data_IF_862061510259
#
_entry.id   IF_862061510259
#
_cell.length_a   1.000
_cell.length_b   1.000
_cell.length_c   1.000
_cell.angle_alpha   90.00
_cell.angle_beta   90.00
_cell.angle_gamma   90.00
#
_symmetry.space_group_name_H-M   'P 1'
#
loop_
_entity.id
_entity.type
_entity.pdbx_description
1 polymer ?
#
# COMPACT_ATOMS: atom_id res chain seq x y z
N UNK A 1 -32.96 33.48 -43.48
CA UNK A 1 -31.85 33.43 -42.72
C UNK A 1 -32.41 33.31 -41.49
N UNK A 2 -32.68 31.87 -40.79
CA UNK A 2 -33.00 31.60 -39.20
C UNK A 2 -32.12 31.73 -38.35
N UNK A 3 -31.48 32.53 -37.75
CA UNK A 3 -30.74 32.22 -36.38
C UNK A 3 -31.52 31.76 -35.69
N UNK A 4 -31.20 30.60 -35.26
CA UNK A 4 -31.93 30.02 -34.09
C UNK A 4 -30.91 30.28 -32.75
N UNK A 5 -31.26 31.27 -32.05
CA UNK A 5 -30.85 31.40 -30.50
C UNK A 5 -30.36 30.04 -29.75
N UNK A 6 -29.29 29.53 -29.41
CA UNK A 6 -29.51 27.94 -28.62
C UNK A 6 -29.87 28.68 -27.44
N UNK A 7 -30.35 27.44 -26.62
CA UNK A 7 -30.86 28.10 -25.40
C UNK A 7 -29.77 27.86 -24.52
N UNK A 8 -29.68 28.97 -23.84
CA UNK A 8 -29.17 29.23 -22.53
C UNK A 8 -29.07 27.89 -21.57
N UNK A 9 -28.12 27.66 -21.50
CA UNK A 9 -27.30 26.06 -20.26
C UNK A 9 -27.68 26.96 -18.79
N UNK A 10 -28.89 26.42 -18.12
CA UNK A 10 -29.17 26.43 -16.94
C UNK A 10 -28.23 26.25 -16.21
N UNK A 11 -27.20 26.92 -15.44
CA UNK A 11 -26.62 25.71 -14.48
C UNK A 11 -27.09 25.83 -12.93
N UNK A 12 -27.05 24.85 -12.99
CA UNK A 12 -27.65 24.57 -11.38
C UNK A 12 -26.30 24.97 -10.38
N UNK A 13 -26.85 25.94 -9.81
CA UNK A 13 -25.89 26.82 -8.94
C UNK A 13 -25.29 26.03 -7.52
N UNK A 14 -26.62 25.04 -7.11
CA UNK A 14 -25.71 24.33 -6.35
C UNK A 14 -24.66 23.09 -6.60
N UNK A 15 -25.23 22.65 -7.66
CA UNK A 15 -23.93 21.56 -8.75
C UNK A 15 -22.68 22.32 -8.80
N UNK A 16 -22.92 24.02 -9.59
CA UNK A 16 -21.29 24.69 -9.06
C UNK A 16 -20.81 25.09 -8.06
N UNK A 17 -21.71 25.26 -6.91
CA UNK A 17 -20.93 25.25 -5.64
C UNK A 17 -20.44 23.76 -5.24
N UNK A 18 -20.93 23.05 -5.07
CA UNK A 18 -20.70 21.66 -5.06
C UNK A 18 -19.04 21.54 -5.82
N UNK A 19 -19.43 21.51 -6.86
CA UNK A 19 -18.39 20.88 -7.80
C UNK A 19 -16.85 22.45 -7.37
N UNK A 20 -16.93 23.93 -7.16
CA UNK A 20 -16.08 24.03 -6.53
C UNK A 20 -15.74 24.04 -5.15
N UNK A 21 -16.45 23.53 -4.36
CA UNK A 21 -16.25 22.89 -2.84
C UNK A 21 -15.17 21.87 -3.08
N UNK A 22 -15.70 20.83 -4.09
CA UNK A 22 -14.45 19.69 -4.57
C UNK A 22 -13.66 19.50 -5.02
N UNK A 23 -13.44 20.95 -5.66
CA UNK A 23 -12.26 21.16 -6.22
C UNK A 23 -11.04 22.39 -5.55
N UNK A 24 -11.36 22.53 -4.06
CA UNK A 24 -10.47 22.74 -2.90
C UNK A 24 -10.54 21.69 -1.90
N UNK A 25 -11.02 20.82 -2.29
CA UNK A 25 -10.87 20.06 -0.97
C UNK A 25 -9.54 18.92 -0.96
N UNK A 26 -9.14 18.78 0.15
CA UNK A 26 -7.90 17.91 0.20
C UNK A 26 -8.16 16.98 0.49
N UNK A 27 -8.17 15.68 0.15
CA UNK A 27 -8.23 14.34 0.51
C UNK A 27 -7.87 14.08 2.02
N UNK A 28 -8.64 13.27 2.40
CA UNK A 28 -8.66 12.65 3.94
C UNK A 28 -8.53 11.28 4.18
N UNK A 29 -8.13 10.35 5.39
CA UNK A 29 -8.03 9.41 5.17
C UNK A 29 -8.97 9.06 6.21
N UNK A 30 -10.20 8.33 6.04
CA UNK A 30 -11.22 8.67 7.15
C UNK A 30 -11.21 6.88 7.77
N UNK A 31 -10.77 6.49 9.20
CA UNK A 31 -11.10 5.61 10.33
C UNK A 31 -12.50 5.14 10.06
N UNK A 32 -12.85 3.88 9.67
CA UNK A 32 -14.51 3.44 9.80
C UNK A 32 -14.22 2.28 10.79
N UNK A 33 -15.17 2.52 11.63
CA UNK A 33 -15.35 1.66 12.84
C UNK A 33 -16.86 0.17 12.53
N UNK A 34 -16.39 -1.02 11.80
CA UNK A 34 -17.51 -1.40 11.56
C UNK A 34 -17.42 -2.37 12.21
N UNK A 35 -18.82 -3.01 12.58
CA UNK A 35 -19.68 -3.72 13.67
C UNK A 35 -20.71 -4.68 12.93
N UNK A 36 -20.59 -6.16 13.05
CA UNK A 36 -22.13 -7.06 12.79
C UNK A 36 -22.45 -8.00 13.93
N UNK A 37 -23.60 -7.28 15.07
CA UNK A 37 -24.07 -7.74 16.23
C UNK A 37 -25.02 -9.00 15.69
N UNK A 38 -24.71 -9.94 16.20
CA UNK A 38 -25.89 -11.02 16.05
C UNK A 38 -25.90 -11.97 17.38
N UNK A 39 -26.98 -12.52 17.20
CA UNK A 39 -27.30 -13.04 18.65
C UNK A 39 -26.15 -14.23 19.52
N UNK A 40 -25.27 -14.99 18.86
CA UNK A 40 -24.37 -15.91 18.83
C UNK A 40 -22.93 -14.72 19.10
N UNK A 41 -22.75 -13.89 18.81
CA UNK A 41 -21.36 -13.08 18.95
C UNK A 41 -21.41 -11.68 17.90
N UNK A 42 -20.09 -11.19 18.47
CA UNK A 42 -19.68 -9.84 17.67
C UNK A 42 -18.82 -9.88 16.38
N UNK A 43 -18.56 -8.74 15.80
CA UNK A 43 -17.71 -9.05 14.81
C UNK A 43 -17.34 -7.19 14.43
N UNK A 44 -16.07 -6.81 14.88
CA UNK A 44 -15.50 -5.89 14.71
C UNK A 44 -14.69 -5.41 13.71
N UNK A 45 -14.03 -4.68 12.79
CA UNK A 45 -13.30 -4.04 11.77
C UNK A 45 -13.09 -2.31 11.95
N UNK A 46 -11.78 -2.21 12.09
CA UNK A 46 -11.18 -1.00 11.97
C UNK A 46 -10.20 -0.81 10.62
N UNK A 47 -10.88 -0.23 9.96
CA UNK A 47 -10.49 -0.03 8.40
C UNK A 47 -9.99 1.85 8.22
N UNK A 48 -9.00 2.05 7.59
CA UNK A 48 -8.78 3.06 7.31
C UNK A 48 -9.08 2.89 5.77
N UNK A 49 -9.33 4.40 4.96
CA UNK A 49 -10.07 4.63 3.73
C UNK A 49 -9.67 5.65 3.12
N UNK A 50 -9.68 6.39 2.12
CA UNK A 50 -9.61 7.48 1.22
C UNK A 50 -11.03 8.21 1.31
N UNK A 51 -11.67 8.91 1.58
CA UNK A 51 -13.04 9.70 1.95
C UNK A 51 -13.17 10.06 0.39
N UNK A 52 -12.72 10.05 -0.55
CA UNK A 52 -13.27 10.06 -2.26
C UNK A 52 -13.49 8.71 -2.55
N UNK A 53 -13.05 7.66 -2.01
CA UNK A 53 -14.20 6.20 -1.88
C UNK A 53 -15.43 6.56 -2.19
N UNK A 54 -15.56 5.65 -3.58
CA UNK A 54 -17.28 5.64 -3.66
C UNK A 54 -17.80 4.32 -2.49
N UNK A 55 -18.98 4.56 -2.40
CA UNK A 55 -20.04 3.86 -1.54
C UNK A 55 -19.93 2.10 -2.38
N UNK A 56 -19.53 1.98 -3.88
CA UNK A 56 -19.75 0.33 -4.16
C UNK A 56 -18.34 0.17 -3.79
N UNK A 57 -17.38 1.00 -4.25
CA UNK A 57 -15.43 0.38 -3.64
C UNK A 57 -15.59 0.05 -1.60
N UNK A 58 -16.22 1.03 -1.12
CA UNK A 58 -16.31 -0.09 0.23
C UNK A 58 -17.26 -1.14 0.52
N UNK A 59 -18.19 -1.42 -0.75
CA UNK A 59 -18.48 -2.36 -0.24
C UNK A 59 -17.85 -3.44 -0.43
N UNK A 60 -16.78 -3.71 -1.71
CA UNK A 60 -15.53 -4.52 -1.89
C UNK A 60 -14.85 -4.38 -0.72
N UNK A 61 -15.04 -3.21 -0.02
CA UNK A 61 -13.51 -3.37 0.80
C UNK A 61 -14.32 -4.22 2.24
N UNK A 62 -15.53 -3.76 2.49
CA UNK A 62 -16.13 -4.47 3.55
C UNK A 62 -16.36 -6.19 3.71
N UNK A 63 -16.55 -6.47 2.09
CA UNK A 63 -16.55 -7.95 1.74
C UNK A 63 -15.48 -8.74 2.41
N UNK A 64 -14.14 -8.06 1.83
CA UNK A 64 -12.68 -8.72 1.99
C UNK A 64 -12.66 -8.70 3.47
N UNK A 65 -13.01 -7.48 4.28
CA UNK A 65 -12.12 -7.22 5.41
C UNK A 65 -13.16 -8.20 6.77
N UNK A 66 -14.18 -8.43 6.18
CA UNK A 66 -15.47 -10.03 7.11
C UNK A 66 -15.57 -10.93 5.99
N UNK A 67 -14.15 -11.37 5.42
CA UNK A 67 -14.12 -13.12 4.91
C UNK A 67 -15.31 -13.59 3.98
N UNK A 68 -16.17 -12.22 3.21
CA UNK A 68 -17.34 -12.60 2.87
C UNK A 68 -16.89 -13.18 1.30
N UNK A 69 -17.42 -14.57 1.03
CA UNK A 69 -16.90 -15.14 0.29
C UNK A 69 -17.71 -15.16 -1.18
N UNK A 70 -16.75 -15.46 -2.51
CA UNK A 70 -17.95 -15.49 -3.94
C UNK A 70 -19.43 -15.30 -3.96
N UNK A 71 -20.06 -16.54 -3.25
CA UNK A 71 -21.05 -16.84 -2.83
C UNK A 71 -22.07 -15.16 -2.35
N UNK A 72 -21.74 -15.26 -1.37
CA UNK A 72 -22.11 -14.57 -0.40
C UNK A 72 -21.77 -12.60 -0.81
N UNK A 73 -20.70 -12.36 -1.50
CA UNK A 73 -20.79 -11.35 -2.76
C UNK A 73 -22.03 -11.34 -3.47
N UNK A 74 -22.54 -12.29 -3.98
CA UNK A 74 -23.80 -12.06 -4.85
C UNK A 74 -25.15 -11.66 -4.54
N UNK A 75 -24.99 -11.51 -2.74
CA UNK A 75 -26.28 -11.15 -2.19
C UNK A 75 -26.40 -9.73 -2.59
N UNK A 76 -27.87 -9.18 -2.72
CA UNK A 76 -28.15 -7.59 -2.88
C UNK A 76 -28.11 -7.16 -1.56
N UNK A 77 -27.32 -5.81 -2.21
CA UNK A 77 -26.63 -5.02 -0.99
C UNK A 77 -27.57 -3.52 -1.38
N UNK A 78 -26.74 -2.45 0.01
CA UNK A 78 -27.05 -1.25 -0.06
C UNK A 78 -26.53 -0.70 1.06
N UNK A 79 -26.34 0.89 1.32
CA UNK A 79 -25.90 1.92 1.94
C UNK A 79 -27.51 2.53 2.66
N UNK A 80 -27.61 2.52 3.63
CA UNK A 80 -28.57 3.60 4.18
C UNK A 80 -28.31 4.61 5.31
N UNK A 81 -28.71 5.20 5.90
CA UNK A 81 -28.80 6.46 6.81
C UNK A 81 -29.52 4.99 8.63
N UNK A 82 -28.81 5.33 9.23
CA UNK A 82 -29.39 4.86 10.48
C UNK A 82 -30.70 5.65 10.58
N UNK A 83 -31.81 4.25 10.70
CA UNK A 83 -33.35 4.48 11.06
C UNK A 83 -34.32 4.94 9.67
N UNK A 84 -33.91 5.13 8.92
CA UNK A 84 -34.49 5.25 7.42
C UNK A 84 -34.73 3.80 7.36
N UNK A 85 -35.45 4.21 6.10
CA UNK A 85 -36.64 2.76 5.44
C UNK A 85 -35.64 1.42 4.59
N UNK A 86 -35.47 0.84 3.79
CA UNK A 86 -35.13 0.04 2.99
C UNK A 86 -35.29 0.47 1.85
N UNK A 87 -36.15 1.28 1.09
CA UNK A 87 -36.67 2.22 0.57
C UNK A 87 -35.62 3.36 -0.01
N UNK A 88 -34.76 3.68 1.11
CA UNK A 88 -33.92 4.70 1.04
C UNK A 88 -32.50 4.33 0.48
N UNK A 89 -32.30 3.63 -0.28
CA UNK A 89 -31.22 3.12 -0.46
C UNK A 89 -29.95 4.67 -0.83
N UNK A 90 -28.74 4.61 -0.71
CA UNK A 90 -28.36 5.58 -0.92
C UNK A 90 -27.16 5.44 -2.45
N UNK A 91 -26.89 6.23 -3.16
CA UNK A 91 -26.26 5.72 -4.68
C UNK A 91 -24.96 5.41 -4.49
N UNK A 92 -24.87 4.23 -4.91
CA UNK A 92 -23.23 3.39 -4.87
C UNK A 92 -22.35 3.95 -5.15
N UNK A 93 -22.49 4.95 -6.44
CA UNK A 93 -21.74 5.80 -7.05
C UNK A 93 -21.28 7.53 -6.36
N UNK A 94 -22.06 7.53 -5.06
CA UNK A 94 -21.50 8.57 -3.94
C UNK A 94 -20.28 8.82 -3.15
N UNK A 95 -19.57 9.44 -3.38
CA UNK A 95 -18.53 9.34 -2.57
C UNK A 95 -18.40 9.56 -0.96
N UNK A 96 -17.52 8.71 -0.10
CA UNK A 96 -18.00 8.56 1.41
C UNK A 96 -17.61 9.85 2.09
N UNK A 97 -17.08 10.82 1.80
CA UNK A 97 -17.16 12.26 2.36
C UNK A 97 -18.43 12.90 2.22
N UNK A 98 -19.75 12.42 1.82
CA UNK A 98 -20.67 13.09 1.71
C UNK A 98 -21.64 12.54 3.08
N UNK A 99 -21.51 11.41 3.44
CA UNK A 99 -21.86 10.74 4.41
C UNK A 99 -21.43 10.41 5.65
N UNK A 100 -19.87 9.83 5.57
CA UNK A 100 -18.75 9.59 6.88
C UNK A 100 -17.71 10.52 6.60
N UNK A 101 -17.81 12.25 6.55
CA UNK A 101 -17.15 12.94 6.70
C UNK A 101 -16.95 13.43 7.85
N UNK A 102 -17.59 13.86 8.87
CA UNK A 102 -17.47 13.69 10.91
C UNK A 102 -17.18 13.02 11.39
N UNK A 103 -16.21 13.05 12.49
CA UNK A 103 -16.23 11.91 13.48
C UNK A 103 -18.41 11.99 14.07
N UNK A 104 -18.44 10.45 14.06
CA UNK A 104 -19.73 9.71 14.53
C UNK A 104 -20.93 9.70 13.69
N UNK A 105 -20.30 10.57 12.41
CA UNK A 105 -21.25 9.85 11.18
C UNK A 105 -21.56 8.42 11.00
N UNK A 106 -22.51 7.80 10.62
CA UNK A 106 -22.76 6.20 10.29
C UNK A 106 -23.45 6.32 8.96
N UNK A 107 -23.30 5.25 8.77
CA UNK A 107 -24.11 4.62 8.12
C UNK A 107 -24.45 2.46 8.02
N UNK A 108 -25.80 2.24 7.33
CA UNK A 108 -26.01 0.72 7.75
C UNK A 108 -25.45 -0.01 6.18
N UNK A 109 -24.80 -0.66 6.61
CA UNK A 109 -24.63 -1.74 5.47
C UNK A 109 -25.48 -3.13 5.53
N UNK A 110 -26.33 -2.94 3.99
CA UNK A 110 -27.13 -4.22 4.45
C UNK A 110 -26.36 -5.08 3.27
N UNK A 111 -26.13 -6.52 3.48
CA UNK A 111 -25.90 -7.82 2.60
C UNK A 111 -26.66 -8.94 3.03
N UNK A 112 -27.59 -9.24 1.84
CA UNK A 112 -28.76 -10.17 2.29
C UNK A 112 -29.57 -9.68 3.48
N UNK A 113 -29.48 -10.94 4.33
CA UNK A 113 -29.92 -10.59 5.33
C UNK A 113 -29.02 -9.85 6.81
N UNK A 114 -27.92 -10.01 6.22
CA UNK A 114 -26.98 -9.37 7.54
C UNK A 114 -26.67 -7.42 7.59
N UNK A 115 -26.59 -7.41 8.55
CA UNK A 115 -26.90 -5.82 8.84
C UNK A 115 -24.77 -5.49 9.06
N UNK A 116 -24.58 -4.19 8.29
CA UNK A 116 -22.81 -3.80 9.30
C UNK A 116 -23.74 -2.69 9.95
N UNK A 117 -23.15 -2.08 11.05
CA UNK A 117 -22.98 -0.48 11.07
C UNK A 117 -21.72 -0.13 10.86
N UNK A 118 -21.80 1.01 10.45
CA UNK A 118 -20.22 1.58 9.65
C UNK A 118 -20.11 2.73 10.12
N UNK A 119 -19.44 3.42 11.24
CA UNK A 119 -19.09 4.75 12.06
C UNK A 119 -18.22 5.30 11.50
N UNK A 120 -18.25 6.43 11.21
CA UNK A 120 -16.67 7.45 10.82
C UNK A 120 -16.13 7.69 11.97
N UNK A 121 -15.51 6.65 13.20
CA UNK A 121 -14.17 7.31 14.37
C UNK A 121 -13.66 8.25 14.04
N UNK A 122 -12.47 8.70 12.92
CA UNK A 122 -11.39 10.11 12.71
C UNK A 122 -11.11 10.17 11.28
N UNK A 123 -10.92 11.33 11.14
CA UNK A 123 -10.40 11.48 9.71
C UNK A 123 -8.86 12.74 9.81
N UNK A 124 -8.40 12.14 8.88
CA UNK A 124 -7.03 13.54 9.20
C UNK A 124 -7.08 13.91 7.32
N UNK A 125 -5.83 14.52 6.94
CA UNK A 125 -5.27 14.91 5.96
C UNK A 125 -4.62 13.82 5.16
N UNK A 126 -5.04 13.22 4.00
CA UNK A 126 -4.19 12.48 3.32
C UNK A 126 -2.76 12.91 2.96
N UNK A 127 -1.95 11.99 3.15
CA UNK A 127 -0.36 11.71 2.57
C UNK A 127 -0.38 11.17 0.85
N UNK A 128 0.51 10.94 0.30
CA UNK A 128 1.15 10.41 -0.88
C UNK A 128 1.28 9.01 -0.98
N UNK A 129 0.94 8.52 -0.11
CA UNK A 129 1.67 7.33 0.46
C UNK A 129 0.61 6.54 1.18
N UNK A 130 0.04 6.59 1.80
CA UNK A 130 -1.46 5.98 2.50
C UNK A 130 -1.72 5.27 1.50
N UNK A 131 -2.06 3.95 1.36
CA UNK A 131 -3.44 2.78 0.75
C UNK A 131 -4.67 3.47 0.46
N UNK A 132 -5.47 3.49 -0.69
CA UNK A 132 -6.64 3.62 -0.39
C UNK A 132 -7.61 3.20 0.12
N UNK A 133 -7.28 2.02 0.87
CA UNK A 133 -7.86 0.90 2.11
C UNK A 133 -7.06 0.06 2.86
N UNK A 134 -7.63 -0.13 4.19
CA UNK A 134 -6.26 -0.70 4.43
C UNK A 134 -6.79 -0.94 6.08
N UNK A 135 -7.12 -2.45 6.56
CA UNK A 135 -7.51 -3.12 7.99
C UNK A 135 -6.82 -2.45 8.81
N UNK A 136 -6.97 -1.72 9.57
CA UNK A 136 -5.62 -1.71 11.18
C UNK A 136 -6.29 -2.44 12.26
N UNK A 137 -7.13 -2.90 12.60
CA UNK A 137 -7.69 -3.61 13.41
C UNK A 137 -8.90 -4.27 13.49
N UNK A 138 -9.17 -5.26 14.37
CA UNK A 138 -10.50 -5.64 14.43
C UNK A 138 -10.46 -7.14 15.54
N UNK A 139 -11.70 -7.75 15.80
CA UNK A 139 -11.66 -8.84 15.82
C UNK A 139 -13.09 -9.71 15.87
N UNK A 140 -13.17 -10.65 16.74
CA UNK A 140 -14.64 -11.77 16.16
C UNK A 140 -14.20 -12.41 15.07
N UNK A 141 -15.10 -13.13 14.66
CA UNK A 141 -15.53 -14.43 13.59
C UNK A 141 -16.83 -14.17 12.77
N UNK A 142 -16.77 -13.80 11.63
CA UNK A 142 -18.29 -13.90 10.76
C UNK A 142 -17.87 -14.98 9.70
N UNK A 143 -18.94 -15.65 9.77
CA UNK A 143 -19.21 -16.55 9.34
C UNK A 143 -17.74 -18.15 10.10
N UNK A 144 -17.25 -18.78 8.84
CA UNK A 144 -15.88 -19.88 9.12
C UNK A 144 -14.54 -18.75 9.01
N UNK A 145 -14.87 -17.07 8.54
CA UNK A 145 -13.65 -16.64 8.21
C UNK A 145 -13.01 -16.25 9.73
N UNK A 146 -11.77 -16.81 10.16
CA UNK A 146 -11.12 -15.98 11.58
C UNK A 146 -10.22 -14.78 10.59
N UNK A 147 -10.56 -14.08 12.10
CA UNK A 147 -9.75 -12.79 11.59
C UNK A 147 -8.40 -12.63 11.47
N UNK A 148 -8.00 -12.43 10.07
CA UNK A 148 -6.11 -12.31 9.44
C UNK A 148 -5.82 -10.92 9.11
N UNK A 149 -5.07 -9.87 9.57
CA UNK A 149 -5.09 -8.55 9.09
C UNK A 149 -4.20 -8.41 8.21
N UNK A 150 -3.47 -9.36 8.28
CA UNK A 150 -2.44 -9.59 6.82
C UNK A 150 -2.95 -10.56 5.55
N UNK A 151 -3.79 -11.35 5.79
CA UNK A 151 -4.77 -11.81 4.33
C UNK A 151 -5.54 -10.94 3.84
N UNK A 152 -6.68 -9.77 5.07
CA UNK A 152 -7.07 -9.30 4.91
C UNK A 152 -6.39 -7.97 3.96
N UNK A 153 -5.42 -7.27 4.73
CA UNK A 153 -5.11 -5.96 3.72
C UNK A 153 -4.25 -6.40 2.51
N UNK A 154 -3.25 -8.07 2.34
CA UNK A 154 -3.13 -7.94 0.82
C UNK A 154 -3.91 -7.49 -0.14
N UNK A 155 -5.46 -8.69 0.55
CA UNK A 155 -6.75 -8.66 -0.63
C UNK A 155 -7.40 -6.83 -0.29
N UNK A 156 -6.94 -5.95 0.47
CA UNK A 156 -7.50 -4.60 0.17
C UNK A 156 -7.02 -3.96 -0.86
N UNK A 157 -5.04 -3.95 -0.54
CA UNK A 157 -4.41 -3.10 -1.33
C UNK A 157 -4.08 -3.33 -2.49
N UNK A 158 -4.37 -4.34 -3.13
CA UNK A 158 -4.46 -4.91 -4.52
C UNK A 158 -3.00 -5.12 -4.79
N UNK A 159 -2.36 -6.32 -3.77
CA UNK A 159 -1.00 -6.29 -4.12
C UNK A 159 -1.50 -7.84 -5.41
N UNK A 160 0.02 -7.54 -6.37
CA UNK A 160 0.32 -8.89 -6.75
C UNK A 160 0.54 -10.22 -5.69
N UNK A 161 0.15 -11.17 -5.90
CA UNK A 161 0.71 -12.01 -4.68
C UNK A 161 2.28 -11.60 -4.56
N UNK A 162 2.65 -12.25 -2.88
CA UNK A 162 4.06 -12.33 -2.66
C UNK A 162 4.62 -12.85 -3.97
N UNK A 163 4.61 -13.99 -4.30
CA UNK A 163 4.88 -14.34 -5.80
C UNK A 163 5.16 -13.73 -6.88
N UNK A 164 4.16 -12.79 -7.37
CA UNK A 164 3.83 -12.00 -8.09
C UNK A 164 4.40 -10.54 -8.26
N UNK A 165 4.31 -10.45 -6.96
CA UNK A 165 5.47 -9.21 -6.69
C UNK A 165 7.10 -9.35 -6.52
N UNK A 166 7.31 -10.73 -6.01
CA UNK A 166 8.70 -11.11 -6.28
C UNK A 166 8.92 -11.55 -7.84
N UNK A 167 8.11 -12.09 -8.95
CA UNK A 167 8.48 -12.23 -10.40
C UNK A 167 8.85 -10.75 -10.93
N UNK A 168 8.63 -9.88 -10.43
CA UNK A 168 8.99 -8.58 -11.10
C UNK A 168 10.61 -7.97 -10.58
N UNK A 169 10.58 -8.95 -9.12
CA UNK A 169 12.42 -8.20 -8.54
C UNK A 169 13.01 -9.13 -9.25
N UNK A 170 14.69 -8.39 -9.26
CA UNK A 170 15.74 -9.16 -9.62
C UNK A 170 16.00 -10.05 -8.85
N UNK A 171 16.39 -11.57 -9.67
CA UNK A 171 16.17 -12.48 -9.14
C UNK A 171 17.12 -12.96 -7.73
N UNK A 172 18.40 -12.31 -7.61
CA UNK A 172 19.12 -12.02 -6.48
C UNK A 172 18.44 -11.63 -4.74
N UNK A 173 17.32 -10.34 -5.31
CA UNK A 173 16.92 -9.96 -4.27
C UNK A 173 15.54 -11.08 -4.05
N UNK A 174 15.19 -11.72 -4.89
CA UNK A 174 13.79 -12.67 -4.64
C UNK A 174 14.25 -14.25 -3.51
N UNK A 175 15.84 -14.29 -4.28
CA UNK A 175 16.30 -15.37 -3.49
C UNK A 175 16.96 -14.89 -1.80
N UNK A 176 17.36 -14.05 -1.79
CA UNK A 176 17.78 -13.16 -0.68
C UNK A 176 15.82 -13.62 0.36
N UNK A 177 15.59 -12.96 -0.11
CA UNK A 177 14.06 -13.03 0.55
C UNK A 177 13.71 -14.21 0.77
N UNK A 178 13.88 -15.05 0.25
CA UNK A 178 13.39 -16.61 0.07
C UNK A 178 14.60 -17.36 1.15
N UNK A 179 15.23 -17.28 0.95
CA UNK A 179 16.62 -17.98 2.01
C UNK A 179 16.68 -17.20 3.41
N UNK A 180 16.48 -15.93 3.32
CA UNK A 180 16.10 -15.26 4.85
C UNK A 180 15.06 -15.15 6.04
N UNK A 181 13.94 -15.62 4.87
CA UNK A 181 12.69 -15.90 5.28
C UNK A 181 11.80 -14.51 5.72
N UNK A 182 12.65 -13.17 5.66
CA UNK A 182 12.00 -11.98 5.79
C UNK A 182 11.38 -11.31 5.01
N UNK A 183 9.38 -12.15 5.39
CA UNK A 183 8.71 -11.41 4.87
C UNK A 183 8.39 -9.67 4.54
N UNK A 184 8.73 -8.88 5.38
CA UNK A 184 8.81 -7.80 5.72
C UNK A 184 9.43 -6.84 4.81
N UNK A 185 10.49 -7.25 3.99
CA UNK A 185 10.78 -6.83 2.64
C UNK A 185 9.90 -7.03 1.41
N UNK A 186 8.98 -7.27 1.70
CA UNK A 186 7.70 -7.66 0.21
C UNK A 186 6.88 -5.99 0.41
N UNK A 187 6.63 -5.74 1.87
CA UNK A 187 5.73 -4.67 1.29
C UNK A 187 6.88 -3.51 0.93
N UNK A 188 7.99 -3.60 0.90
CA UNK A 188 8.64 -2.31 0.31
C UNK A 188 8.92 -2.31 -0.83
N UNK A 189 8.98 -3.80 -1.70
CA UNK A 189 8.82 -4.21 -3.16
C UNK A 189 7.54 -3.77 -3.73
N UNK A 190 6.16 -3.65 -3.36
CA UNK A 190 5.00 -3.16 -3.82
C UNK A 190 4.88 -1.58 -3.48
N UNK A 191 5.54 -1.05 -2.65
CA UNK A 191 5.44 0.69 -2.41
C UNK A 191 6.36 1.12 -3.74
N UNK A 192 7.53 0.03 -3.67
CA UNK A 192 8.15 0.54 -5.04
C UNK A 192 7.53 0.35 -6.37
N UNK A 193 6.82 -0.39 -6.43
CA UNK A 193 6.05 -1.15 -7.97
C UNK A 193 6.99 -1.27 -8.89
N UNK A 194 7.50 -2.19 -8.78
CA UNK A 194 8.42 -2.36 -9.76
C UNK A 194 8.23 -2.98 -10.82
N UNK A 195 6.57 -3.14 -10.89
CA UNK A 195 6.03 -3.47 -12.14
C UNK A 195 6.22 -2.38 -13.31
N UNK A 196 5.84 -1.09 -12.98
CA UNK A 196 6.40 -0.02 -13.81
C UNK A 196 7.49 -0.08 -14.25
N UNK A 197 8.07 0.48 -15.66
CA UNK A 197 9.41 0.59 -16.29
C UNK A 197 9.65 2.31 -15.37
N UNK A 198 11.07 2.25 -15.02
CA UNK A 198 12.20 3.10 -14.32
C UNK A 198 12.04 4.30 -15.85
N UNK A 199 12.11 5.65 -15.12
CA UNK A 199 12.57 6.68 -16.32
C UNK A 199 14.15 6.98 -16.47
N UNK A 200 14.55 6.32 -16.29
CA UNK A 200 16.53 6.09 -16.18
C UNK A 200 16.81 6.63 -17.68
N UNK A 201 17.95 6.86 -17.80
CA UNK A 201 19.03 6.77 -18.87
C UNK A 201 19.18 5.40 -19.10
N UNK A 202 19.73 5.28 -20.42
CA UNK A 202 20.33 4.12 -21.20
C UNK A 202 21.86 3.84 -20.68
N UNK A 203 22.38 4.82 -20.03
CA UNK A 203 24.16 4.55 -19.14
C UNK A 203 23.48 4.70 -17.85
N UNK A 204 22.89 4.55 -17.09
CA UNK A 204 22.73 4.10 -15.80
C UNK A 204 21.55 3.16 -15.78
N UNK A 205 20.81 2.42 -16.93
CA UNK A 205 20.38 1.23 -16.41
C UNK A 205 21.70 0.23 -17.29
N UNK A 206 22.63 0.54 -17.72
CA UNK A 206 23.80 0.17 -18.07
C UNK A 206 24.85 0.05 -17.06
N UNK A 207 25.26 0.50 -16.47
CA UNK A 207 25.73 0.73 -15.05
C UNK A 207 24.95 -0.23 -14.03
N UNK A 208 23.90 0.00 -14.10
CA UNK A 208 23.05 -1.41 -12.56
C UNK A 208 23.25 -2.56 -13.12
N UNK A 209 23.29 -2.90 -14.29
CA UNK A 209 23.19 -4.20 -14.64
C UNK A 209 24.23 -5.07 -14.03
N UNK A 210 25.73 -4.65 -13.92
CA UNK A 210 26.79 -4.84 -13.67
C UNK A 210 26.76 -5.08 -12.18
N UNK A 211 25.89 -4.80 -11.79
CA UNK A 211 25.92 -4.54 -9.84
C UNK A 211 24.93 -5.87 -9.62
N UNK A 212 25.92 -6.70 -8.13
CA UNK A 212 27.14 -6.09 -7.66
C UNK A 212 27.97 -6.60 -8.40
N UNK A 213 29.50 -5.95 -8.27
CA UNK A 213 30.63 -5.78 -8.67
C UNK A 213 31.39 -6.87 -7.98
N UNK A 214 30.89 -7.74 -6.79
CA UNK A 214 31.48 -8.20 -6.20
C UNK A 214 31.10 -10.24 -6.14
N UNK A 215 31.60 -10.80 -5.94
CA UNK A 215 31.11 -12.53 -7.07
C UNK A 215 31.39 -13.39 -5.06
N UNK A 216 31.41 -13.08 -3.99
CA UNK A 216 31.12 -13.83 -3.58
C UNK A 216 30.18 -13.92 -2.57
N UNK A 217 29.39 -15.11 -2.41
CA UNK A 217 28.11 -15.24 -1.37
C UNK A 217 27.91 -14.05 -0.71
N UNK A 218 28.59 -13.95 0.18
CA UNK A 218 28.46 -13.00 1.38
C UNK A 218 28.49 -11.34 1.10
N UNK A 219 29.18 -11.13 0.05
CA UNK A 219 29.42 -9.71 -0.33
C UNK A 219 28.24 -9.49 -1.51
N UNK A 220 27.62 -10.23 -1.87
CA UNK A 220 26.83 -10.36 -3.09
C UNK A 220 25.21 -9.88 -2.20
N UNK A 221 24.72 -10.77 -0.95
CA UNK A 221 23.99 -10.77 0.20
C UNK A 221 24.37 -9.39 0.58
N UNK A 222 25.36 -8.69 0.95
CA UNK A 222 25.54 -7.97 1.90
C UNK A 222 25.18 -6.53 0.88
N UNK A 223 25.47 -6.56 -0.23
CA UNK A 223 25.14 -5.76 -1.20
C UNK A 223 23.24 -5.45 -1.85
N UNK A 224 23.01 -6.68 -1.50
CA UNK A 224 21.44 -6.52 -1.95
C UNK A 224 20.85 -6.27 -0.38
N UNK A 225 20.92 -6.61 0.26
CA UNK A 225 20.82 -6.32 2.12
C UNK A 225 20.88 -4.78 2.19
N UNK A 226 21.73 -4.51 1.59
CA UNK A 226 22.24 -2.93 1.92
C UNK A 226 21.41 -2.02 0.37
N UNK A 227 21.14 -2.29 -0.91
CA UNK A 227 20.34 -1.92 -1.49
C UNK A 227 18.80 -2.06 -1.08
N UNK A 228 18.16 -3.03 -0.54
CA UNK A 228 17.02 -2.69 -0.04
C UNK A 228 16.19 -1.55 1.19
N UNK A 229 17.88 -1.80 2.53
CA UNK A 229 17.36 -0.95 2.79
C UNK A 229 17.78 0.67 2.78
N UNK A 230 18.75 1.11 1.47
CA UNK A 230 18.64 2.09 1.22
C UNK A 230 17.50 2.29 0.81
N UNK A 231 16.75 1.30 -0.12
CA UNK A 231 15.49 1.71 -0.89
C UNK A 231 14.57 2.14 -0.11
N UNK A 232 14.01 2.05 1.51
CA UNK A 232 13.57 2.66 2.03
C UNK A 232 13.45 4.54 2.57
N UNK A 233 14.45 4.67 1.68
CA UNK A 233 15.00 5.85 1.65
C UNK A 233 14.70 6.67 3.17
N UNK A 234 15.40 5.74 4.07
CA UNK A 234 15.66 6.37 5.45
C UNK A 234 16.55 6.76 5.55
N UNK A 235 17.17 7.31 7.16
CA UNK A 235 18.74 7.00 7.16
C UNK A 235 19.71 6.11 6.93
N UNK A 236 21.24 6.49 7.08
CA UNK A 236 22.17 5.36 6.78
C UNK A 236 21.96 3.86 8.07
N UNK A 237 21.42 5.03 9.19
CA UNK A 237 21.27 3.97 10.87
C UNK A 237 20.47 2.74 9.99
N UNK A 238 19.43 3.55 9.42
CA UNK A 238 18.21 2.26 9.31
C UNK A 238 19.01 1.20 8.43
N UNK A 239 19.16 1.72 7.44
CA UNK A 239 19.90 1.08 5.62
C UNK A 239 20.66 -0.25 6.62
N UNK A 240 21.73 0.21 7.42
CA UNK A 240 22.41 -0.68 8.07
C UNK A 240 21.65 -1.58 8.80
N UNK A 241 20.79 -1.26 9.84
CA UNK A 241 20.13 -1.90 10.60
C UNK A 241 19.15 -3.12 9.93
N UNK A 242 18.47 -2.85 8.57
CA UNK A 242 17.94 -3.75 8.00
C UNK A 242 19.18 -4.52 7.33
N UNK A 243 20.16 -4.41 6.67
CA UNK A 243 21.10 -5.18 6.28
C UNK A 243 21.82 -6.04 7.73
N UNK A 244 22.40 -5.60 8.70
CA UNK A 244 22.14 -6.56 9.49
C UNK A 244 20.87 -7.61 9.91
N UNK A 245 20.12 -7.33 10.26
CA UNK A 245 19.19 -8.18 10.37
C UNK A 245 18.96 -9.43 8.91
N UNK A 246 19.58 -8.81 7.61
CA UNK A 246 19.56 -9.87 7.01
C UNK A 246 20.35 -10.44 6.76
N UNK A 247 21.76 -10.42 7.23
CA UNK A 247 23.41 -11.13 7.12
C UNK A 247 22.97 -12.16 8.25
N UNK A 248 22.27 -11.56 9.31
CA UNK A 248 22.12 -12.22 10.21
C UNK A 248 21.30 -13.92 10.15
N UNK A 249 20.11 -13.42 9.89
CA UNK A 249 18.99 -14.37 9.24
C UNK A 249 19.62 -15.32 8.23
N UNK A 250 20.25 -14.89 7.12
CA UNK A 250 21.11 -15.81 6.05
C UNK A 250 22.08 -16.40 6.90
N UNK A 251 22.32 -16.16 7.96
CA UNK A 251 23.98 -17.13 9.03
C UNK A 251 25.22 -16.18 8.63
N UNK A 252 25.07 -15.35 8.12
CA UNK A 252 26.60 -14.75 7.79
C UNK A 252 27.13 -14.24 9.35
N UNK A 253 28.50 -14.15 9.38
CA UNK A 253 29.31 -14.15 10.59
C UNK A 253 30.46 -13.86 10.23
N UNK A 254 31.41 -12.70 11.26
CA UNK A 254 32.67 -12.37 11.11
C UNK A 254 33.68 -13.47 11.11
N UNK A 255 34.93 -13.49 11.31
CA UNK A 255 35.84 -14.41 10.91
C UNK A 255 35.62 -14.69 12.83
N UNK A 256 35.28 -13.71 13.82
CA UNK A 256 35.24 -13.95 15.02
C UNK A 256 34.00 -14.80 15.17
N UNK A 257 32.98 -15.23 14.61
CA UNK A 257 32.27 -15.71 14.85
C UNK A 257 30.46 -14.74 15.55
N UNK A 258 31.12 -13.77 15.63
CA UNK A 258 29.91 -12.59 15.74
C UNK A 258 29.57 -12.08 14.48
N UNK A 259 28.08 -11.36 15.05
CA UNK A 259 27.31 -11.10 13.62
C UNK A 259 27.90 -9.81 13.04
N UNK A 260 27.56 -9.37 11.50
CA UNK A 260 27.55 -8.64 11.03
C UNK A 260 27.13 -7.89 11.05
N UNK A 261 28.11 -6.80 11.50
CA UNK A 261 27.60 -4.92 11.67
C UNK A 261 27.32 -4.73 10.25
N UNK A 262 26.45 -3.76 10.36
CA UNK A 262 25.91 -3.10 8.77
C UNK A 262 27.55 -1.94 8.63
N UNK A 263 28.38 -1.78 9.41
CA UNK A 263 30.21 -0.97 9.26
C UNK A 263 30.49 -2.19 8.12
N UNK A 264 30.74 -3.62 8.42
CA UNK A 264 31.30 -4.60 7.62
C UNK A 264 30.02 -4.66 6.55
N UNK A 265 29.03 -5.10 6.79
CA UNK A 265 28.32 -5.20 5.44
C UNK A 265 28.40 -4.39 4.25
N UNK A 266 29.00 -3.14 4.26
CA UNK A 266 29.31 -1.94 3.82
C UNK A 266 30.60 -2.37 3.38
N UNK A 267 31.47 -2.92 4.11
CA UNK A 267 33.05 -2.65 3.66
C UNK A 267 33.05 -4.29 2.99
N UNK A 268 32.48 -5.29 2.85
CA UNK A 268 32.03 -6.33 1.99
C UNK A 268 31.40 -5.85 0.50
N UNK A 269 30.87 -4.92 0.40
CA UNK A 269 30.33 -4.45 -0.98
C UNK A 269 30.73 -2.94 -1.42
N UNK A 270 31.37 -2.92 -1.12
CA UNK A 270 32.63 -1.49 -1.15
C UNK A 270 32.57 -1.22 -2.83
N UNK A 271 32.87 -2.11 -3.53
CA UNK A 271 33.17 -1.38 -4.62
C UNK A 271 31.58 -1.21 -5.67
N UNK A 272 30.61 -2.24 -5.27
CA UNK A 272 29.26 -1.69 -5.79
C UNK A 272 28.73 -0.56 -4.88
N UNK A 273 28.85 -0.01 -3.52
CA UNK A 273 28.53 0.88 -3.23
C UNK A 273 29.31 2.19 -3.35
N UNK A 274 30.31 2.21 -3.97
CA UNK A 274 31.12 3.52 -4.71
C UNK A 274 29.95 3.78 -5.81
N UNK A 275 29.65 2.49 -6.77
CA UNK A 275 29.00 2.62 -7.93
C UNK A 275 27.88 3.62 -7.69
N UNK A 276 27.17 3.27 -6.37
CA UNK A 276 25.71 3.40 -6.28
C UNK A 276 26.01 4.79 -5.85
N UNK A 277 27.08 5.77 -4.88
CA UNK A 277 26.93 6.91 -4.46
C UNK A 277 27.36 7.56 -5.56
N UNK A 278 28.40 7.30 -7.03
CA UNK A 278 29.09 8.00 -8.11
C UNK A 278 27.10 8.16 -8.91
N UNK A 279 26.74 7.39 -8.69
CA UNK A 279 25.63 7.28 -9.41
C UNK A 279 24.04 8.62 -8.36
N UNK A 280 24.66 8.80 -7.09
CA UNK A 280 24.11 9.54 -5.91
C UNK A 280 22.63 9.02 -5.98
N UNK A 281 22.69 7.56 -5.70
CA UNK A 281 22.09 6.83 -5.07
C UNK A 281 21.95 7.17 -3.24
N UNK A 282 23.08 7.30 -2.76
CA UNK A 282 23.11 7.85 -1.27
C UNK A 282 24.58 8.42 -1.19
N UNK A 283 24.90 8.59 -0.06
CA UNK A 283 26.19 9.89 0.36
C UNK A 283 25.49 10.95 0.25
N UNK A 284 26.52 11.79 0.74
CA UNK A 284 26.50 13.29 0.77
C UNK A 284 26.15 14.23 -0.18
N UNK A 285 26.02 13.56 -1.51
CA UNK A 285 25.62 14.29 -2.87
C UNK A 285 24.43 13.73 -3.83
N UNK A 286 23.31 12.62 -2.51
CA UNK A 286 22.53 12.15 -2.78
C UNK A 286 21.69 12.67 -3.88
N UNK A 287 20.84 12.22 -5.22
CA UNK A 287 19.91 13.01 -5.25
C UNK A 287 18.45 12.89 -4.64
N UNK A 288 17.45 13.67 -4.50
CA UNK A 288 16.02 14.15 -4.04
C UNK A 288 15.44 13.06 -4.08
N UNK A 289 14.80 12.45 -3.06
CA UNK A 289 13.79 11.17 -2.74
C UNK A 289 13.16 10.76 -3.90
N UNK A 290 12.74 11.34 -4.46
CA UNK A 290 11.92 11.26 -6.00
C UNK A 290 12.58 10.31 -6.86
N UNK A 291 13.69 11.01 -7.40
CA UNK A 291 14.55 10.81 -8.53
C UNK A 291 15.29 9.60 -7.90
N UNK A 292 15.54 9.28 -6.86
CA UNK A 292 16.06 7.86 -5.99
C UNK A 292 15.48 6.94 -6.30
N UNK A 293 13.99 7.05 -6.15
CA UNK A 293 12.79 5.99 -6.25
C UNK A 293 13.46 5.54 -7.42
N UNK A 294 13.22 6.20 -8.45
CA UNK A 294 13.20 5.52 -9.95
C UNK A 294 14.40 4.79 -10.05
N UNK A 295 15.37 5.24 -9.45
CA UNK A 295 17.09 4.26 -9.02
C UNK A 295 16.81 3.01 -8.45
N UNK A 296 16.15 3.15 -7.38
CA UNK A 296 16.26 1.98 -6.97
C UNK A 296 15.12 1.46 -7.20
N UNK A 297 14.00 1.24 -8.24
CA UNK A 297 13.25 0.31 -8.85
C UNK A 297 13.92 -0.24 -10.39
N UNK A 298 15.00 0.64 -10.96
CA UNK A 298 15.70 0.44 -11.96
C UNK A 298 16.34 -0.98 -11.31
N UNK A 299 17.07 -0.83 -9.87
CA UNK A 299 18.09 -1.68 -9.50
C UNK A 299 17.37 -2.91 -9.01
N UNK A 300 16.64 -3.16 -8.39
CA UNK A 300 15.55 -3.72 -7.49
C UNK A 300 14.88 -4.75 -8.65
N UNK A 301 14.96 -4.31 -10.17
CA UNK A 301 13.85 -5.22 -11.07
C UNK A 301 14.30 -5.97 -11.85
N UNK A 302 13.64 -6.91 -11.89
CA UNK A 302 14.28 -7.96 -12.77
C UNK A 302 14.28 -7.35 -14.52
N UNK A 303 15.56 -7.95 -14.80
CA UNK A 303 15.98 -7.37 -16.15
C UNK A 303 14.65 -8.86 -16.78
N UNK A 304 14.20 -7.79 -17.99
CA UNK A 304 13.27 -8.40 -18.99
C UNK A 304 13.97 -8.68 -20.65
#
# INVERSE_FOLDING_TARGET
>A
MTSHSEPARVIDLGDARARRAAAGRVDRTVVLQVSNVRADGETHRHIGVTDSLQLRDLRDVLLVSFGIDEEGARAPWHFCLPGTDADTALDPDEPLHRYLGASGDSLIFHLGLWQFTVVSSFSWPRDRGTPWALCVGGSGRFGEARFDIAAINAALTGTDTTQEVLSHAAAPVTSLIERSRISDLVPLLQALDLSREPELSPEVRRRMRDLPVEEEPAQVDAFWALALGLAALSDDETADAVAETVMEALGWVEDDGSPISGRSARELCRDSLSVLEELRMYGPEALGPLDRLEFFRGLLRADG
#
